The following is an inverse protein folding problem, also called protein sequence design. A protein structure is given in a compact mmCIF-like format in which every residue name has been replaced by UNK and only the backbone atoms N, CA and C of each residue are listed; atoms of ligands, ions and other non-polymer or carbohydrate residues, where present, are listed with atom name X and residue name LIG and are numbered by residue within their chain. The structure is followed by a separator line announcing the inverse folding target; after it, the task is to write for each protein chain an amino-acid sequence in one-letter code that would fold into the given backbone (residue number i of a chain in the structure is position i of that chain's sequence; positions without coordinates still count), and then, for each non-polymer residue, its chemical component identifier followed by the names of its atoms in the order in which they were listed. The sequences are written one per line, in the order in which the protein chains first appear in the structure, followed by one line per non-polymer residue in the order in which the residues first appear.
data_IF_065162868706
#
_entry.id   IF_065162868706
#
_cell.length_a   1.000
_cell.length_b   1.000
_cell.length_c   1.000
_cell.angle_alpha   90.00
_cell.angle_beta   90.00
_cell.angle_gamma   90.00
#
_symmetry.space_group_name_H-M   'P 1'
#
loop_
_entity.id
_entity.type
_entity.pdbx_description
1 polymer ?
#
# COMPACT_ATOMS: atom_id res chain seq x y z
N UNK A 1 22.39 -10.16 14.41
CA UNK A 1 21.49 -10.30 13.88
C UNK A 1 21.11 -8.92 13.36
N UNK A 2 20.73 -9.03 12.53
CA UNK A 2 19.86 -7.84 12.05
C UNK A 2 18.42 -7.59 11.98
N UNK A 3 17.97 -6.46 12.16
CA UNK A 3 16.91 -6.37 12.28
C UNK A 3 15.85 -5.70 10.80
N UNK A 4 15.55 -6.82 10.05
CA UNK A 4 14.91 -6.29 8.98
C UNK A 4 14.18 -5.78 9.08
N UNK A 5 13.28 -4.38 9.41
CA UNK A 5 11.95 -3.89 9.89
C UNK A 5 11.36 -3.46 8.64
N UNK A 6 9.99 -4.72 8.38
CA UNK A 6 9.44 -3.83 7.35
C UNK A 6 8.44 -3.12 7.60
N UNK A 7 7.76 -2.38 7.84
CA UNK A 7 6.89 -1.50 8.23
C UNK A 7 5.75 -1.12 7.03
N UNK A 8 4.55 -1.90 6.74
CA UNK A 8 3.38 -1.15 6.38
C UNK A 8 2.65 0.07 6.32
N UNK A 9 3.20 0.77 5.90
CA UNK A 9 2.46 2.61 6.35
C UNK A 9 0.70 2.36 5.90
N UNK A 10 0.77 1.99 4.92
CA UNK A 10 -0.43 1.92 3.81
C UNK A 10 -0.54 0.70 3.32
N UNK A 11 -1.93 0.51 2.55
CA UNK A 11 -2.44 -0.63 1.78
C UNK A 11 -3.62 0.28 0.50
N UNK A 12 -3.25 0.03 -0.04
CA UNK A 12 -4.24 0.65 -1.57
C UNK A 12 -4.68 -0.49 -1.97
N UNK A 13 -6.16 -0.53 -2.32
CA UNK A 13 -6.78 -1.67 -2.42
C UNK A 13 -7.97 -1.54 -3.69
N UNK A 14 -8.08 -2.35 -4.56
CA UNK A 14 -10.12 -2.67 -5.16
C UNK A 14 -10.93 -2.89 -4.63
N UNK A 15 -10.34 -3.65 -3.29
CA UNK A 15 -11.26 -4.67 -2.93
C UNK A 15 -10.76 -5.03 -1.36
N UNK A 16 -11.76 -4.16 -0.88
CA UNK A 16 -10.86 -3.95 0.78
C UNK A 16 -11.77 -5.12 1.43
N UNK A 17 -12.28 -5.71 1.06
CA UNK A 17 -12.76 -6.84 1.79
C UNK A 17 -12.07 -8.12 2.08
N UNK A 18 -11.37 -7.97 1.18
CA UNK A 18 -9.43 -8.87 1.20
C UNK A 18 -8.62 -8.51 2.31
N UNK A 19 -8.80 -6.99 2.53
CA UNK A 19 -7.71 -6.61 3.59
C UNK A 19 -8.41 -6.55 4.82
N UNK A 20 -7.83 -7.12 5.90
CA UNK A 20 -7.62 -7.29 7.52
C UNK A 20 -6.86 -6.24 8.05
N UNK A 21 -7.12 -4.95 8.88
CA UNK A 21 -6.72 -3.86 9.24
C UNK A 21 -5.71 -4.45 10.48
N UNK A 22 -4.60 -3.80 10.13
CA UNK A 22 -3.76 -4.09 11.25
C UNK A 22 -3.00 -2.91 11.66
N UNK A 23 -3.76 -1.94 11.47
CA UNK A 23 -3.14 -0.83 11.86
C UNK A 23 -2.88 0.43 10.75
N UNK A 24 -2.50 -0.22 9.64
CA UNK A 24 -2.54 0.96 8.52
C UNK A 24 -3.71 1.03 7.92
N UNK A 25 -3.47 2.40 7.15
CA UNK A 25 -4.58 3.43 7.07
C UNK A 25 -4.71 2.27 4.96
N UNK A 26 -6.03 1.69 5.01
CA UNK A 26 -6.69 1.56 3.69
C UNK A 26 -6.98 2.39 2.90
N UNK A 27 -6.55 2.57 1.77
CA UNK A 27 -7.10 3.61 0.77
C UNK A 27 -8.15 2.37 -0.55
N UNK A 28 -9.51 3.16 -0.15
CA UNK A 28 -9.65 2.09 -1.56
C UNK A 28 -9.95 2.83 -2.75
N UNK A 29 -9.76 2.42 -3.79
CA UNK A 29 -9.61 2.74 -5.13
C UNK A 29 -10.87 2.41 -5.96
N UNK A 30 -10.92 2.71 -7.49
CA UNK A 30 -12.18 2.29 -8.06
C UNK A 30 -11.67 0.92 -9.20
N UNK A 31 -9.91 1.96 -9.85
CA UNK A 31 -9.55 1.34 -10.79
C UNK A 31 -8.26 1.05 -10.98
N UNK A 32 -7.78 0.29 -11.71
CA UNK A 32 -6.11 0.26 -11.96
C UNK A 32 -5.04 1.82 -12.06
N UNK A 33 -6.00 2.62 -12.57
CA UNK A 33 -5.32 3.55 -13.15
C UNK A 33 -5.24 4.56 -11.66
N UNK A 34 -6.07 4.52 -11.02
CA UNK A 34 -6.58 5.07 -9.59
C UNK A 34 -5.36 4.34 -8.51
N UNK A 35 -5.49 2.85 -8.73
CA UNK A 35 -4.67 2.41 -7.73
C UNK A 35 -2.67 2.98 -7.94
N UNK A 36 -2.74 2.63 -9.12
CA UNK A 36 -1.13 3.52 -9.65
C UNK A 36 -0.99 4.57 -9.34
N UNK A 37 -2.30 5.34 -9.50
CA UNK A 37 -1.70 7.16 -8.74
C UNK A 37 -1.74 6.99 -7.89
N UNK A 38 -2.70 6.85 -6.82
CA UNK A 38 -2.51 6.74 -5.11
C UNK A 38 -1.31 6.22 -5.11
N UNK A 39 -0.70 4.91 -5.21
CA UNK A 39 0.46 4.53 -5.11
C UNK A 39 1.54 5.23 -5.09
N UNK A 40 1.50 5.57 -6.34
CA UNK A 40 3.05 6.93 -6.54
C UNK A 40 2.87 8.51 -5.81
N UNK A 41 1.38 8.18 -5.28
CA UNK A 41 1.28 9.95 -4.65
C UNK A 41 1.95 9.37 -3.22
N UNK A 42 1.17 8.41 -2.50
CA UNK A 42 1.71 8.10 -1.06
C UNK A 42 3.23 7.37 -1.35
N UNK A 43 3.89 6.87 -2.25
CA UNK A 43 5.33 6.91 -2.88
C UNK A 43 6.08 8.13 -1.78
N UNK A 44 5.62 9.19 -2.82
CA UNK A 44 6.08 10.18 -2.65
C UNK A 44 5.76 10.96 -1.30
N UNK A 45 4.71 10.86 -0.66
CA UNK A 45 4.40 11.41 0.55
C UNK A 45 5.39 11.25 1.68
N UNK A 46 5.38 9.41 1.30
CA UNK A 46 5.83 9.12 2.87
C UNK A 46 7.28 8.63 2.40
N UNK A 47 7.90 9.09 1.74
CA UNK A 47 9.52 8.30 1.05
C UNK A 47 9.42 6.97 1.30
N UNK A 48 8.60 6.21 0.91
CA UNK A 48 8.56 4.97 1.27
C UNK A 48 8.19 3.70 -0.60
N UNK A 49 8.34 3.09 -0.42
CA UNK A 49 7.55 2.06 -1.87
C UNK A 49 6.82 1.58 -1.78
N UNK A 50 6.18 0.81 -3.07
CA UNK A 50 4.99 0.87 -3.20
C UNK A 50 5.44 -1.29 -4.01
N UNK A 51 3.99 -1.72 -3.48
CA UNK A 51 4.45 -3.02 -3.66
C UNK A 51 3.16 -3.94 -3.94
N UNK A 52 3.46 -4.71 -5.45
CA UNK A 52 1.90 -5.18 -5.91
C UNK A 52 2.12 -6.46 -4.94
N UNK A 53 0.56 -6.40 -4.84
CA UNK A 53 0.39 -7.66 -3.82
C UNK A 53 -0.27 -8.75 -4.69
N UNK A 54 -1.57 -8.04 -5.55
CA UNK A 54 -1.84 -8.45 -6.85
C UNK A 54 -2.47 -7.80 -8.05
N UNK A 55 -3.19 -7.82 -8.90
CA UNK A 55 -3.26 -6.58 -9.28
C UNK A 55 -4.59 -5.68 -8.74
N UNK A 56 -4.76 -6.18 -7.31
CA UNK A 56 -5.88 -5.34 -6.68
C UNK A 56 -5.66 -4.54 -5.81
N UNK A 57 -4.19 -4.80 -5.75
CA UNK A 57 -3.53 -4.03 -3.78
C UNK A 57 -2.34 -4.20 -3.94
N UNK A 58 -2.36 -3.06 -3.57
CA UNK A 58 -0.62 -2.62 -2.98
C UNK A 58 -0.45 -2.20 -1.97
N UNK A 59 0.77 -2.35 -1.41
CA UNK A 59 0.88 -2.06 0.11
C UNK A 59 1.86 -0.88 -0.18
N UNK A 60 2.15 0.24 0.71
CA UNK A 60 3.36 0.93 0.81
C UNK A 60 4.21 0.71 2.32
N UNK A 61 5.73 0.34 1.89
CA UNK A 61 5.94 0.10 2.74
C UNK A 61 7.01 0.63 3.21
N UNK A 62 7.65 1.19 4.50
CA UNK A 62 8.66 2.60 4.64
C UNK A 62 9.87 1.50 4.36
N UNK A 63 11.51 3.03 3.89
CA UNK A 63 12.19 2.55 3.55
C UNK A 63 12.61 2.48 4.84
#
# INVERSE_FOLDING_TARGET
MENQHAEIVAVITMKPETVQGGGAPVFVVVDEMELQETSMTIEKIMDASAHEINKETRIIVAR
#
